data_IF_719046767369
#
_entry.id   IF_719046767369
#
_cell.length_a   1.000
_cell.length_b   1.000
_cell.length_c   1.000
_cell.angle_alpha   90.00
_cell.angle_beta   90.00
_cell.angle_gamma   90.00
#
_symmetry.space_group_name_H-M   'P 1'
#
loop_
_entity.id
_entity.type
_entity.pdbx_description
1 polymer ?
#
# COMPACT_ATOMS: atom_id res chain seq x y z
N UNK A 1 16.49 -6.12 -3.02
CA UNK A 1 15.15 -7.06 -2.77
C UNK A 1 14.99 -7.17 -1.43
N UNK A 2 13.91 -7.08 -0.62
CA UNK A 2 13.84 -8.10 0.62
C UNK A 2 12.75 -8.94 0.20
N UNK A 3 13.05 -10.34 0.85
CA UNK A 3 11.64 -11.45 0.97
C UNK A 3 11.28 -12.04 2.47
N UNK A 4 9.95 -11.89 2.47
CA UNK A 4 9.44 -12.23 3.85
C UNK A 4 8.28 -13.37 4.06
N UNK A 5 8.00 -14.45 4.60
CA UNK A 5 6.73 -14.66 4.90
C UNK A 5 5.88 -13.98 6.00
N UNK A 6 5.02 -13.43 5.60
CA UNK A 6 3.36 -12.78 6.81
C UNK A 6 3.23 -13.85 7.87
N UNK A 7 2.91 -13.07 8.75
CA UNK A 7 2.74 -13.80 9.83
C UNK A 7 1.60 -14.90 10.04
N UNK A 8 0.30 -13.99 9.24
CA UNK A 8 -1.04 -14.04 9.43
C UNK A 8 -1.46 -15.07 8.10
N UNK A 9 -0.48 -15.68 7.18
CA UNK A 9 -1.14 -16.15 6.15
C UNK A 9 0.28 -17.31 5.69
N UNK A 10 1.51 -16.85 6.13
CA UNK A 10 2.32 -17.65 5.86
C UNK A 10 2.63 -16.91 4.09
N UNK A 11 2.13 -16.36 3.33
CA UNK A 11 2.21 -16.13 1.78
C UNK A 11 4.08 -15.57 1.71
N UNK A 12 4.51 -15.68 0.94
CA UNK A 12 5.79 -14.65 0.74
C UNK A 12 5.52 -13.54 0.23
N UNK A 13 5.53 -11.92 0.45
CA UNK A 13 6.00 -10.72 0.09
C UNK A 13 7.54 -10.60 -0.15
N UNK A 14 7.57 -10.53 -1.81
CA UNK A 14 9.18 -9.43 -2.24
C UNK A 14 8.98 -8.11 -2.57
N UNK A 15 9.73 -7.18 -2.23
CA UNK A 15 10.02 -5.82 -2.63
C UNK A 15 11.17 -5.29 -2.73
N UNK A 16 10.96 -4.65 -3.87
CA UNK A 16 12.50 -4.11 -4.10
C UNK A 16 12.41 -2.64 -3.85
N UNK A 17 12.63 -2.53 -1.98
CA UNK A 17 12.55 -1.06 -1.55
C UNK A 17 13.19 0.12 -2.17
N UNK A 18 14.23 -0.60 -3.10
CA UNK A 18 15.14 0.82 -3.99
C UNK A 18 13.96 1.47 -4.58
N UNK A 19 13.50 1.20 -4.87
CA UNK A 19 11.91 1.71 -5.69
C UNK A 19 10.85 2.44 -4.58
N UNK A 20 11.30 2.34 -3.22
CA UNK A 20 10.10 3.03 -2.45
C UNK A 20 11.04 4.28 -1.54
N UNK A 21 10.89 5.41 -1.85
CA UNK A 21 11.73 6.63 -1.74
C UNK A 21 11.34 7.12 -0.54
N UNK A 22 10.39 6.86 0.16
CA UNK A 22 9.94 7.37 1.77
C UNK A 22 10.06 6.15 2.41
N UNK A 23 9.86 4.94 2.12
CA UNK A 23 11.07 4.16 3.74
C UNK A 23 12.70 3.90 2.74
N UNK A 24 13.30 3.90 2.44
CA UNK A 24 14.38 4.41 2.08
C UNK A 24 14.80 5.98 2.91
N UNK A 25 14.09 7.10 2.61
CA UNK A 25 14.29 8.11 3.33
C UNK A 25 13.97 7.73 5.48
N UNK A 26 13.19 7.00 5.28
CA UNK A 26 12.68 6.60 7.04
C UNK A 26 13.90 5.69 7.32
N UNK A 27 14.13 4.80 6.43
CA UNK A 27 15.43 3.78 7.21
C UNK A 27 16.73 4.50 6.67
N UNK A 28 16.72 5.88 6.67
CA UNK A 28 18.29 6.73 7.07
C UNK A 28 18.24 7.35 8.53
N UNK A 29 17.00 7.30 8.95
CA UNK A 29 16.82 7.84 10.46
C UNK A 29 17.57 6.43 11.46
N UNK A 30 16.97 5.26 10.67
CA UNK A 30 18.23 4.39 11.73
C UNK A 30 19.93 3.82 11.38
N UNK A 31 20.46 3.97 12.45
CA UNK A 31 21.94 3.61 12.14
C UNK A 31 21.88 2.17 11.02
N UNK A 32 23.16 2.38 10.14
CA UNK A 32 23.44 0.76 9.50
C UNK A 32 23.37 -0.15 10.44
N UNK A 33 24.24 -0.44 11.33
CA UNK A 33 24.70 -0.74 12.82
C UNK A 33 23.52 -1.23 13.54
N UNK A 34 22.79 -0.51 13.54
CA UNK A 34 21.28 -1.02 14.46
C UNK A 34 20.03 -1.43 13.76
N UNK A 35 20.36 -1.72 12.48
CA UNK A 35 19.30 -2.20 11.34
C UNK A 35 19.60 -4.02 11.23
N UNK A 36 19.65 -4.53 12.50
CA UNK A 36 19.53 -5.99 12.73
C UNK A 36 18.35 -6.44 14.03
N UNK A 37 17.40 -7.18 13.23
CA UNK A 37 16.54 -7.44 14.84
C UNK A 37 15.33 -6.03 13.97
N UNK A 38 14.31 -5.58 15.31
CA UNK A 38 13.04 -4.86 14.91
C UNK A 38 13.62 -3.70 14.58
N UNK A 39 13.26 -2.74 13.98
CA UNK A 39 13.74 -1.68 13.02
C UNK A 39 13.05 -0.28 13.75
N UNK A 40 11.75 -0.66 14.10
CA UNK A 40 11.07 0.17 14.51
C UNK A 40 10.73 -0.39 16.13
N UNK A 41 11.08 0.66 16.84
CA UNK A 41 11.52 1.05 18.39
C UNK A 41 10.31 1.87 18.71
N UNK A 42 10.12 1.41 20.05
CA UNK A 42 9.34 2.59 20.67
C UNK A 42 10.08 3.00 21.95
N UNK A 43 10.66 4.31 21.78
CA UNK A 43 12.18 5.22 22.11
C UNK A 43 11.80 5.25 23.44
N UNK A 44 10.50 5.23 24.50
CA UNK A 44 10.04 5.13 26.01
C UNK A 44 10.32 4.18 26.46
N UNK A 45 10.68 2.83 26.04
CA UNK A 45 10.65 1.43 26.27
C UNK A 45 11.90 0.83 25.44
N UNK A 46 12.50 1.00 24.86
CA UNK A 46 13.63 0.40 23.93
C UNK A 46 12.95 -0.88 23.46
N UNK A 47 12.24 -1.31 23.52
CA UNK A 47 11.38 -2.18 22.90
C UNK A 47 10.71 -2.36 21.48
N UNK A 48 10.11 -3.37 20.59
CA UNK A 48 9.11 -2.79 19.66
C UNK A 48 7.77 -2.69 19.99
N UNK A 49 7.41 -2.06 19.36
CA UNK A 49 6.16 -1.26 19.79
C UNK A 49 5.05 -2.59 19.98
N UNK A 50 3.91 -2.85 20.95
CA UNK A 50 3.19 -3.83 20.65
C UNK A 50 1.88 -3.06 20.00
N UNK A 51 1.04 -3.51 19.71
CA UNK A 51 0.18 -3.46 18.38
C UNK A 51 -0.69 -2.26 19.04
N UNK A 52 -1.46 -2.87 20.03
CA UNK A 52 -2.25 -1.57 20.95
C UNK A 52 -1.41 -0.36 20.76
N UNK A 53 -0.20 -0.30 21.37
CA UNK A 53 0.27 1.15 21.36
C UNK A 53 0.85 1.48 20.16
N UNK A 54 1.48 0.87 19.20
CA UNK A 54 1.66 1.51 17.97
C UNK A 54 -0.16 2.06 17.48
N UNK A 55 -1.31 1.31 17.52
CA UNK A 55 -2.20 2.14 17.01
C UNK A 55 -2.75 3.12 17.88
N UNK A 56 -2.37 3.51 19.23
CA UNK A 56 -2.95 4.98 19.78
C UNK A 56 -1.93 5.50 19.36
N UNK A 57 -0.49 5.60 19.32
CA UNK A 57 0.44 6.61 18.94
C UNK A 57 0.83 6.90 17.52
N UNK A 58 -0.41 6.45 16.52
CA UNK A 58 -1.04 6.31 15.02
C UNK A 58 -1.79 7.56 15.33
N UNK A 59 -2.81 7.01 15.98
CA UNK A 59 -3.84 7.93 15.96
C UNK A 59 -3.82 9.28 16.29
N UNK A 60 -2.79 9.53 17.46
CA UNK A 60 -2.48 10.80 17.89
C UNK A 60 -1.76 11.72 17.03
N UNK A 61 -0.45 10.73 16.20
CA UNK A 61 -0.04 11.68 15.38
C UNK A 61 -1.45 11.50 13.99
N UNK A 62 -1.85 10.66 13.68
CA UNK A 62 -2.87 11.45 12.25
C UNK A 62 -3.90 11.97 12.53
N UNK A 63 -4.23 12.39 13.98
CA UNK A 63 -5.26 13.81 14.55
C UNK A 63 -4.43 14.74 14.43
N UNK A 64 -3.37 15.32 14.98
CA UNK A 64 -2.23 15.84 14.74
C UNK A 64 -1.76 16.97 13.30
N UNK A 65 -2.21 15.94 12.67
CA UNK A 65 -1.79 15.69 11.18
C UNK A 65 -3.33 16.18 10.46
N UNK A 66 -4.04 16.70 10.81
CA UNK A 66 -5.70 16.61 10.42
C UNK A 66 -5.89 15.52 9.36
N UNK A 67 -5.59 13.96 10.42
CA UNK A 67 -5.93 12.95 9.43
C UNK A 67 -7.66 12.29 10.02
N UNK A 68 -8.67 12.58 9.42
CA UNK A 68 -10.10 11.59 10.26
C UNK A 68 -9.52 10.76 10.61
N UNK A 69 -11.24 10.84 11.78
CA UNK A 69 -10.91 9.58 12.74
C UNK A 69 -10.84 8.19 11.64
N UNK A 70 -11.73 8.10 10.61
CA UNK A 70 -12.69 6.97 9.80
C UNK A 70 -11.33 6.55 9.01
N UNK A 71 -10.23 7.19 8.93
CA UNK A 71 -8.92 6.74 8.29
C UNK A 71 -8.04 6.23 8.94
N UNK A 72 -7.66 5.26 8.99
CA UNK A 72 -7.10 4.01 9.76
C UNK A 72 -5.35 3.55 8.98
N UNK A 73 -4.49 3.45 9.82
CA UNK A 73 -3.02 3.10 9.22
C UNK A 73 -2.88 1.76 8.08
N UNK A 74 -4.00 1.05 8.38
CA UNK A 74 -4.46 -0.41 7.21
C UNK A 74 -5.06 0.34 5.75
N UNK A 75 -5.49 1.60 5.78
CA UNK A 75 -6.09 1.99 5.07
C UNK A 75 -4.96 2.40 3.43
N UNK A 76 -3.45 2.52 4.24
CA UNK A 76 -2.46 2.92 2.89
C UNK A 76 -1.92 1.90 2.59
N UNK A 77 -2.78 0.77 2.68
CA UNK A 77 -2.53 -0.44 2.13
C UNK A 77 -3.92 -0.09 0.71
N UNK A 78 -5.00 -0.23 1.43
CA UNK A 78 -5.97 0.01 0.34
C UNK A 78 -5.61 1.21 -0.72
N UNK A 79 -4.92 2.11 -0.20
CA UNK A 79 -4.57 3.34 -1.18
C UNK A 79 -3.60 2.74 -2.39
N UNK A 80 -2.10 2.01 -1.90
CA UNK A 80 -1.70 1.78 -2.46
C UNK A 80 -1.88 0.75 -3.73
N UNK A 81 -2.85 0.36 -3.55
CA UNK A 81 -3.17 -0.83 -3.91
C UNK A 81 -4.16 -0.30 -5.46
N UNK A 82 -5.16 1.11 -4.86
CA UNK A 82 -5.76 1.61 -5.61
C UNK A 82 -5.08 2.75 -6.91
N UNK A 83 -3.73 3.23 -6.21
CA UNK A 83 -3.00 3.84 -6.83
C UNK A 83 -2.11 2.81 -7.72
N UNK A 84 -1.64 1.80 -7.66
CA UNK A 84 -1.30 1.17 -8.37
C UNK A 84 -1.96 0.27 -9.50
N UNK A 85 -3.40 0.64 -9.42
CA UNK A 85 -4.51 -0.11 -10.31
C UNK A 85 -4.71 1.15 -11.44
N UNK A 86 -4.57 2.45 -10.76
CA UNK A 86 -5.33 3.48 -11.43
C UNK A 86 -3.93 3.84 -12.29
N UNK A 87 -2.64 3.08 -11.87
CA UNK A 87 -1.28 3.43 -12.11
C UNK A 87 -1.72 2.57 -13.61
N UNK A 88 -2.81 1.61 -14.06
CA UNK A 88 -2.56 0.20 -14.85
C UNK A 88 -2.21 -0.94 -14.55
N UNK A 89 -1.75 -1.33 -13.74
CA UNK A 89 -1.15 -2.66 -12.96
C UNK A 89 -2.27 -3.57 -12.71
N UNK A 90 -1.78 -4.69 -13.51
CA UNK A 90 -2.87 -5.57 -13.46
C UNK A 90 -2.69 -6.06 -12.14
N UNK A 91 -4.07 -6.71 -12.00
CA UNK A 91 -5.18 -7.11 -10.81
C UNK A 91 -3.56 -8.60 -10.48
N UNK A 92 -3.22 -9.40 -10.93
CA UNK A 92 -2.29 -10.12 -10.64
C UNK A 92 -0.75 -9.86 -9.96
N UNK A 93 -0.35 -8.46 -10.43
CA UNK A 93 0.72 -7.89 -10.09
C UNK A 93 0.48 -7.50 -8.55
N UNK A 94 -0.97 -6.46 -8.38
CA UNK A 94 -1.26 -6.24 -7.30
C UNK A 94 -1.44 -6.84 -6.37
N UNK A 95 -2.42 -7.93 -6.23
CA UNK A 95 -2.24 -8.99 -5.72
C UNK A 95 -0.67 -9.71 -5.21
N UNK A 96 0.17 -10.19 -6.29
CA UNK A 96 1.91 -10.30 -5.53
C UNK A 96 2.42 -9.16 -5.01
N UNK A 97 1.91 -7.61 -4.91
CA UNK A 97 2.85 -6.60 -3.75
C UNK A 97 1.88 -6.88 -2.71
N UNK A 98 0.67 -7.32 -2.81
CA UNK A 98 -0.60 -7.30 -1.71
C UNK A 98 0.21 -8.76 -0.80
N UNK A 99 0.74 -9.76 -1.21
CA UNK A 99 0.91 -11.24 -0.73
C UNK A 99 -0.17 -11.54 -0.47
N UNK A 100 -1.65 -11.32 -1.19
CA UNK A 100 -3.17 -11.97 -1.09
C UNK A 100 -2.56 -13.43 -2.00
N UNK A 101 -3.30 -14.14 -1.43
CA UNK A 101 -3.24 -15.99 -1.94
C UNK A 101 -4.19 -15.57 -3.18
N UNK A 102 -5.57 -14.91 -2.87
CA UNK A 102 -6.35 -14.65 -4.91
C UNK A 102 -6.38 -13.56 -5.01
N UNK A 103 -6.54 -12.86 -6.61
CA UNK A 103 -7.08 -11.75 -6.91
C UNK A 103 -8.55 -11.35 -6.64
N UNK A 104 -9.31 -12.10 -5.91
CA UNK A 104 -10.93 -11.32 -5.37
C UNK A 104 -10.31 -10.58 -3.63
N UNK A 105 -9.19 -11.11 -3.25
CA UNK A 105 -9.44 -10.86 -2.28
C UNK A 105 -8.42 -9.13 -2.38
N UNK A 106 -7.58 -8.90 -3.15
CA UNK A 106 -6.97 -7.59 -3.99
C UNK A 106 -8.13 -6.82 -4.85
N UNK A 107 -9.24 -7.39 -5.40
CA UNK A 107 -10.01 -6.57 -5.97
C UNK A 107 -11.27 -5.93 -4.71
N UNK A 108 -11.16 -6.31 -4.03
CA UNK A 108 -11.71 -5.48 -2.63
C UNK A 108 -11.28 -4.23 -2.43
N UNK A 109 -9.94 -4.06 -2.03
CA UNK A 109 -8.93 -3.14 -2.13
C UNK A 109 -9.19 -1.91 -3.45
N UNK A 110 -9.28 -2.28 -4.40
CA UNK A 110 -9.41 -1.14 -5.28
C UNK A 110 -10.70 -0.33 -5.52
N UNK A 111 -10.25 0.91 -4.51
CA UNK A 111 -11.66 2.19 -4.48
C UNK A 111 -11.95 2.97 -5.22
N UNK A 112 -11.14 2.83 -6.46
CA UNK A 112 -11.41 3.84 -7.57
C UNK A 112 -12.46 3.11 -8.45
N UNK A 113 -13.67 3.54 -8.58
CA UNK A 113 -15.18 3.21 -9.54
C UNK A 113 -14.82 4.82 -10.55
N UNK A 114 -14.49 5.55 -10.05
CA UNK A 114 -14.99 6.63 -10.75
C UNK A 114 -14.02 6.96 -12.40
N UNK A 115 -12.39 6.66 -12.02
CA UNK A 115 -11.72 6.47 -13.19
C UNK A 115 -11.36 5.52 -14.07
N UNK A 116 -11.86 3.96 -13.34
CA UNK A 116 -12.29 3.11 -13.98
C UNK A 116 -13.26 3.84 -15.26
N UNK A 117 -14.51 4.18 -14.86
CA UNK A 117 -16.02 4.15 -15.43
C UNK A 117 -15.86 5.54 -16.82
N UNK A 118 -14.83 6.12 -16.17
CA UNK A 118 -13.97 6.98 -17.12
C UNK A 118 -13.44 6.77 -18.22
N UNK A 119 -12.57 5.62 -17.86
CA UNK A 119 -11.24 5.65 -18.89
C UNK A 119 -12.19 4.16 -19.86
N UNK A 120 -13.05 3.32 -18.98
CA UNK A 120 -13.98 2.75 -20.51
C UNK A 120 -15.06 3.70 -21.05
N UNK A 121 -15.33 4.84 -20.35
CA UNK A 121 -16.24 6.33 -21.60
C UNK A 121 -15.40 6.03 -22.64
N UNK A 122 -14.13 6.87 -22.51
CA UNK A 122 -12.79 7.67 -22.94
C UNK A 122 -12.94 6.64 -24.27
N UNK A 123 -12.53 5.08 -23.99
CA UNK A 123 -12.38 3.92 -24.77
C UNK A 123 -13.34 3.60 -26.00
N UNK A 124 -14.88 3.97 -25.24
CA UNK A 124 -16.17 3.64 -25.98
C UNK A 124 -16.39 5.07 -27.07
N UNK A 125 -15.88 6.04 -26.34
CA UNK A 125 -15.83 7.63 -27.24
C UNK A 125 -14.83 7.00 -28.63
N UNK A 126 -13.77 6.78 -28.00
CA UNK A 126 -12.71 6.79 -29.36
C UNK A 126 -13.39 5.66 -30.54
N UNK A 127 -13.64 4.28 -29.58
CA UNK A 127 -14.08 3.46 -30.57
C UNK A 127 -15.30 4.13 -31.85
N UNK A 128 -16.26 4.89 -31.14
CA UNK A 128 -17.35 5.04 -31.94
C UNK A 128 -16.80 6.00 -32.86
N UNK A 129 -16.12 7.29 -32.46
CA UNK A 129 -15.31 7.76 -33.75
C UNK A 129 -14.73 7.21 -34.71
N UNK A 130 -14.03 6.23 -34.12
CA UNK A 130 -13.29 5.18 -35.23
C UNK A 130 -14.94 4.86 -36.46
N UNK A 131 -15.26 4.35 -36.02
CA UNK A 131 -16.36 3.79 -36.52
C UNK A 131 -17.15 4.77 -37.99
N UNK A 132 -17.75 6.41 -37.06
CA UNK A 132 -18.33 6.82 -37.75
C UNK A 132 -17.45 8.00 -38.86
N UNK A 133 -16.66 7.62 -39.04
CA UNK A 133 -15.37 7.73 -40.03
C UNK A 133 -14.97 6.98 -41.22
N UNK A 134 -15.60 6.04 -41.13
CA UNK A 134 -15.76 4.94 -42.48
C UNK A 134 -16.94 5.03 -42.91
#
# INVERSE_FOLDING_TARGET
MIRKATTKTGAFAAHDLKLCPIVLDLLKHVPADRRVGPLIINEATGKPYAEWVFTREWRKIAQAAGIPDEVRNMDARAGAITEGDEAGADLDSLKTVAAHATTSTTARYVRGGLGKSRAVANLRLMHRASQNEA
#
